data_IF_869680398673
#
_entry.id   IF_869680398673
#
_cell.length_a   1.000
_cell.length_b   1.000
_cell.length_c   1.000
_cell.angle_alpha   90.00
_cell.angle_beta   90.00
_cell.angle_gamma   90.00
#
_symmetry.space_group_name_H-M   'P 1'
#
loop_
_entity.id
_entity.type
_entity.pdbx_description
1 polymer ?
#
# COMPACT_ATOMS: atom_id res chain seq x y z
N UNK A 1 2.25 -5.48 12.87
CA UNK A 1 2.72 -6.06 11.69
C UNK A 1 3.92 -5.75 11.04
N UNK A 2 4.90 -6.09 10.79
CA UNK A 2 5.79 -5.57 9.84
C UNK A 2 5.94 -6.09 8.55
N UNK A 3 6.32 -5.42 7.35
CA UNK A 3 6.29 -5.44 6.23
C UNK A 3 7.71 -4.85 5.55
N UNK A 4 8.34 -5.25 4.29
CA UNK A 4 9.11 -5.07 3.84
C UNK A 4 9.14 -4.04 2.62
N UNK A 5 10.25 -2.76 2.53
CA UNK A 5 10.01 -1.78 1.76
C UNK A 5 9.22 -1.75 0.34
N UNK A 6 10.30 -3.09 -0.15
CA UNK A 6 10.21 -3.95 -1.33
C UNK A 6 8.68 -4.69 -1.84
N UNK A 7 8.11 -4.85 -0.85
CA UNK A 7 6.65 -5.33 -0.93
C UNK A 7 5.65 -4.39 -0.72
N UNK A 8 5.97 -3.23 -0.18
CA UNK A 8 5.35 -1.90 0.04
C UNK A 8 5.32 -1.15 -1.95
N UNK A 9 6.45 -1.34 -2.23
CA UNK A 9 6.82 -0.61 -3.88
C UNK A 9 5.92 -1.15 -4.48
N UNK A 10 5.84 -2.83 -4.56
CA UNK A 10 5.16 -3.87 -5.69
C UNK A 10 4.01 -3.75 -4.96
N UNK A 11 3.31 -3.75 -3.92
CA UNK A 11 1.82 -3.85 -3.64
C UNK A 11 1.12 -2.29 -4.26
N UNK A 12 2.12 -1.62 -4.30
CA UNK A 12 1.41 -0.10 -4.26
C UNK A 12 1.61 0.39 -6.08
N UNK A 13 2.68 -0.21 -6.63
CA UNK A 13 2.86 0.17 -7.81
C UNK A 13 3.83 1.19 -7.76
N UNK A 14 4.27 1.93 -6.57
CA UNK A 14 5.23 3.13 -7.30
C UNK A 14 6.66 3.11 -6.83
N UNK A 15 7.68 3.88 -7.69
CA UNK A 15 8.96 3.49 -7.62
C UNK A 15 9.25 3.44 -6.25
N UNK A 16 10.59 2.98 -6.09
CA UNK A 16 11.51 3.13 -4.95
C UNK A 16 11.61 4.48 -4.49
N UNK A 17 12.20 5.58 -4.98
CA UNK A 17 12.60 6.80 -4.96
C UNK A 17 11.64 7.53 -4.27
N UNK A 18 9.80 7.78 -4.68
CA UNK A 18 9.38 8.18 -4.26
C UNK A 18 8.52 7.82 -2.66
N UNK A 19 8.83 6.33 -2.91
CA UNK A 19 8.26 5.99 -1.45
C UNK A 19 9.15 6.00 -0.34
N UNK A 20 10.77 5.86 -0.54
CA UNK A 20 11.46 6.30 0.22
C UNK A 20 11.56 7.47 0.98
N UNK A 21 11.32 8.95 0.13
CA UNK A 21 10.31 10.24 0.85
C UNK A 21 9.42 9.90 2.09
N UNK A 22 8.03 9.27 1.19
CA UNK A 22 6.92 9.40 2.19
C UNK A 22 7.13 8.54 3.36
N UNK A 23 8.25 7.11 3.47
CA UNK A 23 8.98 6.85 4.52
C UNK A 23 9.16 7.58 5.37
N UNK A 24 10.17 8.31 5.19
CA UNK A 24 10.37 9.16 5.87
C UNK A 24 10.02 10.24 6.55
N UNK A 25 9.13 10.39 5.96
CA UNK A 25 8.24 11.53 6.64
C UNK A 25 7.34 11.16 7.52
N UNK A 26 7.19 9.95 7.51
CA UNK A 26 5.91 8.90 7.90
C UNK A 26 6.95 8.47 9.61
N UNK A 27 8.13 8.06 9.23
CA UNK A 27 8.88 8.42 10.45
C UNK A 27 9.51 9.29 11.33
N UNK A 28 9.68 10.66 10.33
CA UNK A 28 9.64 11.80 11.31
C UNK A 28 8.56 12.12 12.04
N UNK A 29 7.55 11.62 11.58
CA UNK A 29 6.13 11.76 12.90
C UNK A 29 5.61 10.84 13.41
N UNK A 30 6.55 10.23 13.69
CA UNK A 30 6.64 8.88 14.90
C UNK A 30 5.57 7.63 14.55
N UNK A 31 5.38 7.84 13.37
CA UNK A 31 4.35 6.76 12.89
C UNK A 31 5.12 5.43 12.36
N UNK A 32 6.08 5.48 11.87
CA UNK A 32 6.87 4.12 11.50
C UNK A 32 7.96 4.67 12.10
N UNK A 33 8.81 2.98 12.35
CA UNK A 33 10.07 2.84 13.02
C UNK A 33 10.36 1.31 11.66
N UNK A 34 11.99 1.61 11.21
CA UNK A 34 12.89 1.34 10.72
C UNK A 34 13.88 0.43 11.62
N UNK A 35 13.85 -0.34 10.98
CA UNK A 35 14.92 -1.42 11.94
C UNK A 35 15.47 -2.64 10.92
N UNK A 36 16.87 -3.00 10.69
CA UNK A 36 17.39 -4.06 9.85
C UNK A 36 16.92 -5.50 10.04
N UNK A 37 16.79 -6.28 9.39
CA UNK A 37 16.88 -7.34 9.98
C UNK A 37 17.79 -8.15 10.36
N UNK A 38 17.36 -8.94 11.20
CA UNK A 38 18.72 -9.45 12.12
C UNK A 38 19.49 -10.60 11.12
N UNK A 39 18.78 -10.65 10.19
CA UNK A 39 19.03 -11.98 9.30
C UNK A 39 19.80 -11.23 7.77
N UNK A 40 19.91 -10.28 7.54
CA UNK A 40 20.42 -9.58 6.48
C UNK A 40 19.94 -7.72 7.09
N UNK A 41 21.07 -7.05 6.85
CA UNK A 41 21.41 -5.66 7.23
C UNK A 41 21.15 -4.95 5.65
N UNK A 42 20.84 -6.05 4.82
CA UNK A 42 20.59 -5.36 3.11
C UNK A 42 18.98 -5.04 3.47
N UNK A 43 18.04 -5.94 4.49
CA UNK A 43 16.58 -5.99 3.90
C UNK A 43 16.05 -4.73 5.93
N UNK A 44 15.30 -3.68 4.62
CA UNK A 44 15.08 -2.56 6.18
C UNK A 44 13.47 -3.12 6.60
N UNK A 45 13.26 -3.19 7.61
CA UNK A 45 12.18 -3.52 8.05
C UNK A 45 11.25 -2.23 8.51
N UNK A 46 10.25 -2.11 8.40
CA UNK A 46 9.07 -1.29 8.71
C UNK A 46 8.09 -1.48 9.81
N UNK A 47 8.20 -0.99 10.80
CA UNK A 47 7.48 -1.40 11.86
C UNK A 47 6.42 0.06 12.27
N UNK A 48 4.71 -0.07 12.27
CA UNK A 48 3.74 0.96 12.71
C UNK A 48 4.33 0.97 14.14
N UNK A 49 4.68 2.24 14.71
CA UNK A 49 4.22 2.73 16.15
C UNK A 49 2.59 2.41 16.54
N UNK A 50 2.91 2.27 17.73
CA UNK A 50 1.17 2.79 18.29
C UNK A 50 0.11 3.82 18.17
N UNK A 51 1.59 4.82 17.77
CA UNK A 51 0.68 6.04 17.25
C UNK A 51 0.02 5.78 15.81
N UNK A 52 1.39 5.38 15.05
CA UNK A 52 1.20 4.82 14.02
C UNK A 52 -0.03 3.64 13.09
N UNK A 53 -0.28 2.99 14.21
CA UNK A 53 -2.29 2.52 13.95
C UNK A 53 -2.70 2.63 14.51
N UNK A 54 -2.63 3.36 15.82
CA UNK A 54 -3.98 4.52 15.97
C UNK A 54 -4.37 5.15 15.05
N UNK A 55 -3.22 5.49 14.34
CA UNK A 55 -3.85 6.90 13.21
C UNK A 55 -4.16 6.21 11.80
N UNK A 56 -3.98 5.14 11.58
CA UNK A 56 -4.11 4.35 10.38
C UNK A 56 -5.87 3.88 10.84
N UNK A 57 -6.20 3.56 11.84
CA UNK A 57 -7.56 3.19 12.29
C UNK A 57 -8.18 4.17 11.86
N UNK A 58 -8.21 5.54 12.77
CA UNK A 58 -8.47 6.59 12.40
C UNK A 58 -9.04 6.98 10.43
N UNK A 59 -8.22 6.73 10.19
CA UNK A 59 -7.87 6.58 8.58
C UNK A 59 -8.78 6.07 8.01
N UNK A 60 -8.65 4.20 8.17
CA UNK A 60 -9.55 3.45 7.72
C UNK A 60 -11.26 3.66 8.00
N UNK A 61 -11.27 3.50 9.29
CA UNK A 61 -12.85 4.23 9.51
C UNK A 61 -13.69 5.17 8.22
N UNK A 62 -12.72 6.51 8.85
CA UNK A 62 -13.21 7.60 7.73
C UNK A 62 -13.06 6.99 5.96
N UNK A 63 -11.88 6.26 5.37
CA UNK A 63 -12.57 5.38 4.29
C UNK A 63 -13.68 4.78 4.09
N UNK A 64 -13.84 3.61 4.95
CA UNK A 64 -14.81 2.78 5.29
C UNK A 64 -16.23 3.73 5.03
N UNK A 65 -16.31 4.90 5.93
CA UNK A 65 -17.39 5.54 6.34
C UNK A 65 -17.80 6.10 4.75
N UNK A 66 -16.92 7.10 4.40
CA UNK A 66 -16.74 7.27 2.72
C UNK A 66 -17.18 6.42 1.48
N UNK A 67 -16.29 5.03 1.45
CA UNK A 67 -16.91 3.99 0.44
C UNK A 67 -18.16 3.84 0.40
N UNK A 68 -18.54 3.81 1.75
CA UNK A 68 -20.17 3.38 2.17
C UNK A 68 -21.40 4.25 1.79
N UNK A 69 -20.86 5.09 1.86
CA UNK A 69 -21.58 6.71 1.60
C UNK A 69 -21.61 6.65 0.20
N UNK A 70 -20.25 6.40 -0.65
CA UNK A 70 -20.42 6.63 -2.14
C UNK A 70 -20.85 5.22 -2.72
N UNK A 71 -20.71 4.22 -2.01
CA UNK A 71 -21.18 2.96 -2.82
C UNK A 71 -22.65 2.95 -2.44
N UNK A 72 -23.43 3.19 -1.54
CA UNK A 72 -24.91 3.42 -1.33
C UNK A 72 -25.79 3.21 -2.25
N UNK A 73 -25.24 3.71 -3.46
CA UNK A 73 -26.45 3.35 -4.73
C UNK A 73 -26.17 2.24 -5.82
N UNK A 74 -25.11 1.76 -5.50
CA UNK A 74 -24.59 1.01 -6.66
C UNK A 74 -24.81 -0.55 -6.03
N UNK A 75 -25.40 -1.59 -6.66
CA UNK A 75 -25.43 -2.98 -6.18
C UNK A 75 -24.12 -3.91 -5.61
N UNK A 76 -24.31 -4.54 -4.74
CA UNK A 76 -22.89 -5.09 -4.23
C UNK A 76 -22.27 -5.96 -5.42
N UNK A 77 -23.24 -6.57 -6.50
CA UNK A 77 -22.70 -7.62 -7.52
C UNK A 77 -22.52 -6.41 -8.69
N UNK A 78 -22.27 -5.40 -8.66
CA UNK A 78 -21.65 -4.66 -9.94
C UNK A 78 -20.43 -3.99 -9.25
N UNK A 79 -20.40 -3.72 -7.91
CA UNK A 79 -19.12 -3.01 -7.70
C UNK A 79 -18.46 -4.41 -7.33
N UNK A 80 -18.59 -5.65 -6.84
CA UNK A 80 -17.76 -7.02 -7.35
C UNK A 80 -17.35 -7.06 -8.75
N UNK A 81 -18.11 -6.76 -9.14
CA UNK A 81 -18.12 -6.81 -10.81
C UNK A 81 -17.05 -6.26 -11.28
N UNK A 82 -16.64 -4.63 -11.12
CA UNK A 82 -15.96 -3.93 -11.50
C UNK A 82 -14.72 -3.66 -10.56
N UNK A 83 -14.68 -4.06 -9.03
CA UNK A 83 -13.56 -4.45 -8.71
C UNK A 83 -12.74 -5.83 -8.95
N UNK A 84 -13.56 -6.48 -9.82
CA UNK A 84 -12.80 -7.73 -10.45
C UNK A 84 -11.84 -7.00 -12.13
N UNK A 85 -12.72 -6.24 -12.46
CA UNK A 85 -12.14 -5.71 -14.09
C UNK A 85 -11.45 -5.14 -13.52
N UNK A 86 -11.31 -4.11 -13.01
CA UNK A 86 -10.01 -3.49 -12.69
C UNK A 86 -8.54 -4.00 -12.32
N UNK A 87 -9.09 -5.12 -11.25
CA UNK A 87 -8.09 -6.30 -10.80
C UNK A 87 -7.09 -6.56 -12.01
N UNK A 88 -8.26 -7.32 -12.96
CA UNK A 88 -7.90 -7.66 -14.55
C UNK A 88 -6.84 -6.58 -15.50
N UNK A 89 -7.24 -5.23 -15.39
CA UNK A 89 -6.97 -4.72 -16.02
C UNK A 89 -5.37 -3.88 -15.39
N UNK A 90 -5.35 -3.91 -13.72
CA UNK A 90 -3.80 -3.71 -12.80
C UNK A 90 -3.16 -4.85 -13.55
N UNK A 91 -3.45 -6.00 -13.24
CA UNK A 91 -2.51 -7.43 -13.65
C UNK A 91 -1.82 -6.90 -15.36
N UNK A 92 -2.97 -6.55 -15.79
CA UNK A 92 -2.17 -6.57 -17.82
C UNK A 92 -1.31 -5.62 -17.96
N UNK A 93 -1.50 -4.66 -16.51
CA UNK A 93 -0.69 -3.55 -16.85
C UNK A 93 0.48 -4.14 -15.84
N UNK A 94 0.61 -5.07 -15.38
CA UNK A 94 1.86 -5.13 -14.13
C UNK A 94 2.48 -5.97 -15.29
N UNK A 95 2.05 -6.97 -16.10
CA UNK A 95 2.66 -7.97 -17.38
C UNK A 95 3.78 -7.02 -18.17
N UNK A 96 2.60 -6.01 -19.14
CA UNK A 96 3.22 -4.71 -19.60
C UNK A 96 4.44 -4.04 -19.22
N UNK A 97 4.74 -3.89 -17.99
CA UNK A 97 5.87 -3.16 -17.42
C UNK A 97 6.88 -4.22 -17.10
N UNK A 98 6.63 -5.70 -16.96
CA UNK A 98 7.77 -6.38 -17.12
C UNK A 98 8.36 -7.19 -17.93
N UNK A 99 7.31 -6.96 -19.78
CA UNK A 99 7.57 -7.12 -20.97
C UNK A 99 8.39 -5.62 -21.24
N UNK A 100 8.58 -4.46 -20.78
CA UNK A 100 9.00 -3.39 -21.18
C UNK A 100 10.59 -3.36 -20.16
N UNK A 101 10.56 -3.77 -19.34
CA UNK A 101 11.37 -3.70 -18.49
C UNK A 101 12.90 -4.46 -18.80
N UNK A 102 12.28 -5.91 -20.03
CA UNK A 102 13.17 -6.68 -20.68
C UNK A 102 13.94 -6.41 -21.43
N UNK A 103 13.92 -5.31 -22.30
CA UNK A 103 14.40 -4.91 -23.64
C UNK A 103 15.35 -3.47 -23.04
#
# INVERSE_FOLDING_TARGET
MQRLVSELAEVQGIELPPLMRTLTQLEKQGYLLRSTSPYDKRIRLLTLTAEGLTKLEDLNRVIETYQSRVTRTIPEADLATFSTTLNQIACNLRIIREEDNKI
#
